data_IF_237801868734
#
_entry.id   IF_237801868734
#
_cell.length_a   1.000
_cell.length_b   1.000
_cell.length_c   1.000
_cell.angle_alpha   90.00
_cell.angle_beta   90.00
_cell.angle_gamma   90.00
#
_symmetry.space_group_name_H-M   'P 1'
#
loop_
_entity.id
_entity.type
_entity.pdbx_description
1 polymer ?
#
# COMPACT_ATOMS: atom_id res chain seq x y z
N UNK A 1 42.62 60.63 -52.81
CA UNK A 1 43.60 61.92 -52.22
C UNK A 1 42.44 62.28 -53.83
N UNK A 2 41.38 62.90 -53.93
CA UNK A 2 40.70 64.17 -54.79
C UNK A 2 40.09 65.23 -53.75
N UNK A 3 41.21 66.30 -53.79
CA UNK A 3 40.57 67.90 -53.26
C UNK A 3 39.52 68.29 -54.39
N UNK A 4 38.27 68.10 -53.58
CA UNK A 4 36.89 68.86 -54.20
C UNK A 4 37.34 69.81 -53.55
N UNK A 5 37.96 70.90 -54.40
CA UNK A 5 38.12 72.51 -53.56
C UNK A 5 36.51 73.57 -54.18
N UNK A 6 35.53 72.86 -53.72
CA UNK A 6 34.06 73.26 -54.30
C UNK A 6 34.32 74.26 -53.11
N UNK A 7 33.69 75.05 -52.23
CA UNK A 7 33.91 75.86 -51.27
C UNK A 7 34.64 77.20 -51.93
N UNK A 8 36.03 77.16 -52.49
CA UNK A 8 36.62 78.61 -52.24
C UNK A 8 36.59 78.61 -54.09
N UNK A 9 35.84 78.16 -54.88
CA UNK A 9 35.95 78.46 -55.94
C UNK A 9 33.85 78.74 -56.24
N UNK A 10 32.91 78.47 -55.36
CA UNK A 10 31.99 79.15 -55.17
C UNK A 10 31.76 80.60 -54.50
N UNK A 11 32.31 80.49 -53.39
CA UNK A 11 32.74 82.10 -52.75
C UNK A 11 33.55 82.87 -53.37
N UNK A 12 34.17 82.80 -54.84
CA UNK A 12 34.99 83.84 -55.39
C UNK A 12 33.97 84.46 -56.12
N UNK A 13 32.96 83.32 -56.92
CA UNK A 13 32.00 83.24 -57.73
C UNK A 13 30.53 84.34 -57.03
N UNK A 14 30.44 83.91 -55.95
CA UNK A 14 29.14 84.97 -55.09
C UNK A 14 30.10 86.08 -54.84
N UNK A 15 31.24 86.30 -54.71
CA UNK A 15 31.82 87.83 -54.31
C UNK A 15 32.03 88.37 -56.05
N UNK A 16 32.02 88.04 -56.75
CA UNK A 16 32.33 88.53 -57.85
C UNK A 16 31.01 89.35 -58.28
N UNK A 17 30.06 88.24 -58.14
CA UNK A 17 28.29 88.68 -58.50
C UNK A 17 27.47 89.60 -57.76
N UNK A 18 28.31 89.99 -56.41
CA UNK A 18 28.08 91.18 -55.23
C UNK A 18 28.67 92.00 -56.43
N UNK A 19 29.70 91.96 -57.10
CA UNK A 19 30.64 93.10 -57.07
C UNK A 19 29.86 93.51 -58.61
N UNK A 20 29.70 92.68 -59.42
CA UNK A 20 28.86 92.84 -60.41
C UNK A 20 27.33 93.44 -60.07
N UNK A 21 26.34 93.15 -59.09
CA UNK A 21 25.35 94.05 -58.91
C UNK A 21 25.49 95.25 -58.07
N UNK A 22 26.88 95.68 -57.27
CA UNK A 22 26.77 96.80 -57.08
C UNK A 22 27.50 98.57 -58.56
N UNK A 23 28.20 97.30 -59.75
CA UNK A 23 28.45 97.79 -60.65
C UNK A 23 27.25 98.53 -61.23
N UNK A 24 26.35 97.55 -61.59
CA UNK A 24 24.64 97.85 -62.08
C UNK A 24 23.76 99.27 -61.49
N UNK A 25 24.27 98.83 -60.26
CA UNK A 25 23.30 99.81 -59.22
C UNK A 25 23.83 101.58 -59.85
N UNK A 26 25.84 101.33 -59.66
CA UNK A 26 26.12 102.51 -59.92
C UNK A 26 25.87 103.33 -61.16
N UNK A 27 25.40 102.15 -62.31
CA UNK A 27 24.71 102.56 -63.71
C UNK A 27 23.31 103.04 -63.79
N UNK A 28 23.17 102.84 -62.69
CA UNK A 28 21.04 102.86 -62.88
C UNK A 28 20.93 102.18 -63.74
N UNK A 29 21.44 100.82 -63.51
CA UNK A 29 20.64 99.87 -64.78
C UNK A 29 19.52 98.99 -63.82
N UNK A 30 19.33 99.14 -62.55
CA UNK A 30 18.87 97.90 -61.76
C UNK A 30 17.95 99.12 -60.81
N UNK A 31 16.95 98.52 -60.12
CA UNK A 31 15.74 99.60 -59.35
C UNK A 31 16.51 98.51 -57.86
N UNK A 32 15.94 99.61 -56.76
CA UNK A 32 16.80 99.30 -55.78
C UNK A 32 15.96 98.08 -54.99
N UNK A 33 14.50 98.08 -55.63
CA UNK A 33 13.57 96.97 -54.92
C UNK A 33 14.16 95.33 -55.55
N UNK A 34 14.30 95.41 -57.16
CA UNK A 34 14.99 94.56 -57.81
C UNK A 34 16.47 93.89 -57.20
N UNK A 35 17.31 94.72 -56.97
CA UNK A 35 18.15 94.71 -56.51
C UNK A 35 18.67 94.23 -54.89
N UNK A 36 17.78 94.29 -53.94
CA UNK A 36 17.26 93.72 -52.62
C UNK A 36 16.71 92.54 -52.55
N UNK A 37 16.31 92.03 -53.87
CA UNK A 37 15.31 91.05 -53.83
C UNK A 37 16.79 89.95 -54.18
N UNK A 38 17.31 90.14 -55.29
CA UNK A 38 18.50 89.77 -55.47
C UNK A 38 19.80 89.43 -54.89
N UNK A 39 19.72 90.54 -53.37
CA UNK A 39 21.22 90.31 -52.57
C UNK A 39 20.52 89.43 -51.52
N UNK A 40 18.93 89.24 -51.20
CA UNK A 40 18.37 88.42 -50.13
C UNK A 40 18.44 87.01 -50.70
N UNK A 41 18.74 86.88 -52.07
CA UNK A 41 18.51 85.50 -52.56
C UNK A 41 20.30 85.00 -52.70
N UNK A 42 21.25 85.82 -53.03
CA UNK A 42 22.26 85.13 -53.04
C UNK A 42 22.71 85.07 -51.37
N UNK A 43 22.31 86.08 -50.91
CA UNK A 43 22.50 85.84 -48.81
C UNK A 43 22.00 83.96 -48.78
N UNK A 44 20.82 83.97 -48.84
CA UNK A 44 20.34 83.12 -48.92
C UNK A 44 21.19 81.56 -49.74
N UNK A 45 21.30 81.61 -50.56
CA UNK A 45 22.43 80.40 -51.47
C UNK A 45 23.63 80.37 -50.78
N UNK A 46 24.16 81.53 -50.17
CA UNK A 46 25.67 81.26 -49.65
C UNK A 46 25.24 80.79 -48.48
N UNK A 47 24.17 81.21 -47.65
CA UNK A 47 24.43 80.34 -46.56
C UNK A 47 23.64 78.90 -46.39
N UNK A 48 22.75 78.34 -47.85
CA UNK A 48 22.73 76.99 -47.74
C UNK A 48 24.28 76.23 -48.15
N UNK A 49 24.85 77.27 -49.28
CA UNK A 49 26.45 76.41 -49.50
C UNK A 49 27.18 76.07 -48.18
N UNK A 50 27.07 77.18 -47.11
CA UNK A 50 28.21 77.00 -45.89
C UNK A 50 27.63 75.83 -45.34
N UNK A 51 26.34 75.58 -45.45
CA UNK A 51 25.66 74.66 -44.51
C UNK A 51 25.88 73.27 -45.15
N UNK A 52 26.28 72.82 -46.33
CA UNK A 52 26.51 72.15 -47.31
C UNK A 52 27.61 72.03 -47.20
N UNK A 53 29.02 72.86 -46.88
CA UNK A 53 30.24 72.64 -46.95
C UNK A 53 30.43 72.04 -45.37
N UNK A 54 29.89 72.80 -44.39
CA UNK A 54 29.81 72.30 -42.90
C UNK A 54 29.30 70.63 -43.21
N UNK A 55 28.00 70.21 -43.35
CA UNK A 55 27.42 68.55 -43.55
C UNK A 55 28.77 68.08 -44.25
N UNK A 56 29.41 68.29 -45.37
CA UNK A 56 29.99 67.40 -46.11
C UNK A 56 31.37 67.36 -45.12
N UNK A 57 32.15 68.59 -44.63
CA UNK A 57 33.26 68.24 -43.15
C UNK A 57 32.61 67.01 -42.40
N UNK A 58 31.69 67.26 -41.85
CA UNK A 58 30.91 66.26 -40.73
C UNK A 58 30.88 64.96 -41.32
N UNK A 59 29.97 64.86 -42.63
CA UNK A 59 30.65 63.78 -42.97
C UNK A 59 31.90 62.99 -43.42
N UNK A 60 32.90 63.39 -44.07
CA UNK A 60 34.12 63.03 -44.32
C UNK A 60 34.90 62.75 -42.59
N UNK A 61 34.40 63.38 -41.57
CA UNK A 61 35.15 62.97 -40.68
C UNK A 61 34.52 62.15 -39.84
N UNK A 62 33.19 61.33 -40.27
CA UNK A 62 32.42 60.66 -39.77
C UNK A 62 32.72 59.13 -40.52
N UNK A 63 33.19 59.33 -41.80
CA UNK A 63 33.63 58.28 -42.84
C UNK A 63 34.73 57.60 -42.71
N UNK A 64 35.78 58.76 -41.82
CA UNK A 64 36.98 58.45 -41.16
C UNK A 64 36.85 57.62 -40.33
N UNK A 65 36.18 58.44 -39.42
CA UNK A 65 36.18 57.51 -38.17
C UNK A 65 35.13 56.08 -38.26
N UNK A 66 34.34 55.81 -38.94
CA UNK A 66 34.21 54.64 -39.67
C UNK A 66 35.01 53.66 -40.03
N UNK A 67 36.09 53.67 -41.17
CA UNK A 67 37.05 53.55 -41.88
C UNK A 67 38.21 52.88 -40.79
N UNK A 68 38.49 54.46 -39.90
CA UNK A 68 39.48 53.03 -38.38
C UNK A 68 38.67 52.02 -37.53
N UNK A 69 37.85 52.93 -37.44
CA UNK A 69 37.02 51.28 -36.56
C UNK A 69 36.94 49.91 -37.10
N UNK A 70 36.71 49.93 -38.83
CA UNK A 70 36.68 48.72 -39.39
C UNK A 70 37.71 48.58 -39.51
N UNK A 71 39.01 49.35 -39.43
CA UNK A 71 40.35 48.54 -39.72
C UNK A 71 40.85 47.78 -38.51
N UNK A 72 40.60 48.35 -37.24
CA UNK A 72 40.92 47.75 -36.15
C UNK A 72 40.08 46.89 -35.61
N UNK A 73 38.46 46.61 -36.26
CA UNK A 73 37.93 45.41 -36.19
C UNK A 73 38.18 44.81 -37.02
N UNK A 74 38.74 44.87 -38.00
CA UNK A 74 39.45 43.63 -38.62
C UNK A 74 40.59 42.71 -38.16
N UNK A 75 41.45 44.08 -37.85
CA UNK A 75 42.82 43.37 -36.93
C UNK A 75 42.29 42.79 -35.60
N UNK A 76 41.41 42.80 -34.72
CA UNK A 76 40.77 41.72 -34.02
C UNK A 76 40.42 41.02 -34.21
N UNK A 77 39.74 40.92 -35.19
CA UNK A 77 39.00 39.54 -35.94
C UNK A 77 39.93 38.69 -36.48
N UNK A 78 41.12 39.02 -37.40
CA UNK A 78 42.48 38.27 -37.55
C UNK A 78 42.70 37.47 -36.21
N UNK A 79 43.42 38.43 -34.82
CA UNK A 79 43.60 37.68 -33.98
C UNK A 79 42.97 37.05 -32.99
N UNK A 80 41.70 37.69 -33.20
CA UNK A 80 40.89 36.08 -32.48
C UNK A 80 40.93 34.88 -33.35
N UNK A 81 40.72 34.75 -34.67
CA UNK A 81 40.79 34.19 -35.64
C UNK A 81 42.30 32.90 -35.58
N UNK A 82 42.87 33.60 -35.19
CA UNK A 82 44.52 32.89 -34.55
C UNK A 82 44.03 32.19 -33.27
N UNK A 83 43.81 33.13 -32.53
CA UNK A 83 43.62 31.96 -31.27
C UNK A 83 42.75 30.80 -31.19
N UNK A 84 41.70 31.16 -32.10
CA UNK A 84 40.92 29.77 -32.18
C UNK A 84 41.22 28.92 -32.89
N UNK A 85 42.15 29.48 -33.91
CA UNK A 85 43.06 28.26 -34.51
C UNK A 85 44.18 27.21 -33.60
N UNK A 86 44.90 28.23 -32.60
CA UNK A 86 45.91 27.75 -31.51
C UNK A 86 44.89 26.94 -30.75
N UNK A 87 44.20 26.96 -30.28
CA UNK A 87 42.94 26.57 -29.21
C UNK A 87 42.54 25.11 -29.87
N UNK A 88 42.07 25.02 -30.98
CA UNK A 88 41.83 23.79 -32.03
C UNK A 88 43.09 23.04 -32.10
N UNK A 89 43.92 23.44 -31.91
CA UNK A 89 45.70 22.81 -32.42
C UNK A 89 45.64 22.09 -30.87
N UNK A 90 45.54 23.13 -29.48
CA UNK A 90 45.71 22.21 -28.64
C UNK A 90 44.76 21.53 -27.74
N UNK A 91 43.78 21.45 -28.81
CA UNK A 91 42.45 20.73 -27.87
C UNK A 91 42.79 19.54 -28.68
N UNK A 92 43.40 19.35 -30.11
CA UNK A 92 43.43 18.31 -30.65
C UNK A 92 44.65 17.06 -29.89
N UNK A 93 45.62 18.41 -30.32
CA UNK A 93 46.58 17.34 -29.12
C UNK A 93 46.27 17.02 -27.70
N UNK A 94 45.61 17.67 -27.08
CA UNK A 94 44.99 17.18 -25.67
C UNK A 94 43.87 16.03 -26.08
N UNK A 95 42.83 15.60 -26.81
CA UNK A 95 42.12 14.11 -27.67
C UNK A 95 43.53 13.23 -27.89
N UNK A 96 44.32 13.57 -28.73
CA UNK A 96 45.23 12.71 -28.98
C UNK A 96 45.84 12.11 -27.56
N UNK A 97 46.50 12.76 -26.54
CA UNK A 97 46.94 12.60 -25.70
C UNK A 97 46.25 11.23 -24.75
N UNK A 98 44.77 12.32 -24.86
CA UNK A 98 43.74 11.41 -24.02
C UNK A 98 43.62 10.33 -24.47
N UNK A 99 43.77 9.70 -25.67
CA UNK A 99 43.43 8.35 -26.61
C UNK A 99 44.67 7.58 -26.31
N UNK A 100 46.20 8.06 -26.48
CA UNK A 100 47.08 7.42 -26.29
C UNK A 100 47.11 6.88 -24.37
N UNK A 101 46.93 7.47 -23.92
CA UNK A 101 46.65 7.43 -22.44
C UNK A 101 45.89 6.17 -22.07
N UNK A 102 44.57 6.60 -22.56
CA UNK A 102 43.77 5.45 -22.85
C UNK A 102 44.00 4.41 -23.27
N UNK A 103 44.77 4.25 -24.22
CA UNK A 103 45.21 2.99 -24.96
C UNK A 103 46.80 1.85 -24.12
N UNK A 104 47.21 3.15 -23.11
CA UNK A 104 48.41 2.41 -22.17
C UNK A 104 47.73 1.70 -20.61
N UNK A 105 46.86 2.12 -20.27
CA UNK A 105 45.76 1.42 -19.03
C UNK A 105 45.12 0.37 -19.60
N UNK A 106 45.57 -0.72 -18.88
CA UNK A 106 44.76 -1.69 -18.91
C UNK A 106 43.49 -1.82 -18.35
N UNK A 107 42.76 -2.40 -19.72
CA UNK A 107 41.15 -2.11 -20.01
C UNK A 107 40.90 -3.52 -18.73
N UNK A 108 39.58 -3.76 -18.32
CA UNK A 108 38.88 -4.42 -17.77
C UNK A 108 38.04 -5.01 -18.53
N UNK A 109 37.56 -6.04 -19.11
CA UNK A 109 35.86 -6.35 -19.67
C UNK A 109 34.95 -6.47 -18.89
N UNK A 110 33.99 -5.84 -18.89
CA UNK A 110 32.83 -6.12 -18.00
C UNK A 110 33.00 -7.92 -17.25
N UNK A 111 32.67 -8.86 -18.22
CA UNK A 111 33.04 -10.10 -17.56
C UNK A 111 34.10 -10.34 -17.26
N UNK A 112 35.63 -9.84 -17.60
CA UNK A 112 36.47 -10.11 -16.44
C UNK A 112 36.30 -9.55 -15.27
N UNK A 113 35.93 -8.22 -15.06
CA UNK A 113 35.98 -7.35 -13.66
C UNK A 113 34.90 -8.33 -12.66
N UNK A 114 33.72 -9.01 -13.39
CA UNK A 114 32.65 -9.84 -12.69
C UNK A 114 33.06 -11.01 -12.24
N UNK A 115 34.13 -11.47 -13.28
CA UNK A 115 34.86 -13.27 -13.31
C UNK A 115 35.82 -13.02 -12.06
N UNK A 116 36.76 -11.70 -11.84
CA UNK A 116 37.67 -11.47 -10.87
C UNK A 116 37.44 -11.69 -9.86
N UNK A 117 35.97 -10.57 -9.61
CA UNK A 117 35.79 -10.42 -8.15
C UNK A 117 34.81 -11.68 -7.91
N UNK A 118 34.31 -12.55 -8.48
CA UNK A 118 34.01 -13.56 -8.55
C UNK A 118 34.94 -14.63 -7.40
N UNK A 119 35.86 -14.77 -8.21
CA UNK A 119 36.74 -15.80 -8.19
C UNK A 119 37.70 -14.98 -6.32
N UNK A 120 37.77 -13.72 -6.46
CA UNK A 120 38.28 -13.29 -5.32
C UNK A 120 37.51 -13.85 -4.06
N UNK A 121 35.61 -13.42 -4.35
CA UNK A 121 34.93 -13.91 -3.17
C UNK A 121 34.69 -15.58 -2.79
N UNK A 122 35.22 -15.68 -3.91
CA UNK A 122 34.98 -17.51 -3.62
C UNK A 122 36.26 -17.94 -3.18
N UNK A 123 37.27 -17.30 -3.65
CA UNK A 123 38.52 -17.54 -2.66
C UNK A 123 38.51 -16.92 -1.22
N UNK A 124 38.00 -15.82 -0.72
CA UNK A 124 38.02 -15.19 0.93
C UNK A 124 36.53 -15.74 0.88
N UNK A 125 35.52 -16.88 0.81
CA UNK A 125 34.25 -17.57 1.12
C UNK A 125 35.11 -19.22 1.64
N UNK A 126 35.87 -19.43 0.68
CA UNK A 126 37.00 -20.82 0.90
C UNK A 126 37.96 -20.09 2.25
N UNK A 127 38.72 -19.20 2.72
CA UNK A 127 39.08 -18.76 3.66
C UNK A 127 38.37 -19.01 5.24
N UNK A 128 36.99 -18.54 4.68
CA UNK A 128 36.10 -18.38 5.89
C UNK A 128 34.97 -19.27 6.13
N UNK A 129 35.65 -20.59 5.53
CA UNK A 129 35.33 -21.92 5.84
C UNK A 129 36.37 -23.26 6.23
N UNK A 130 37.50 -22.48 6.81
CA UNK A 130 37.87 -23.56 6.94
C UNK A 130 38.00 -24.10 8.80
N UNK A 131 38.10 -25.47 8.79
CA UNK A 131 37.80 -25.88 10.28
C UNK A 131 38.37 -25.92 11.06
N UNK A 132 39.20 -24.78 11.48
CA UNK A 132 39.32 -24.21 12.89
C UNK A 132 38.57 -22.95 13.23
N UNK A 133 37.59 -22.08 12.17
CA UNK A 133 36.79 -21.56 12.12
C UNK A 133 35.59 -22.05 13.05
N UNK A 134 35.22 -21.59 14.50
CA UNK A 134 34.16 -22.10 15.17
C UNK A 134 32.91 -21.79 14.88
N UNK A 135 32.53 -20.81 14.34
CA UNK A 135 31.50 -20.11 13.37
C UNK A 135 31.39 -20.21 12.12
N UNK A 136 30.18 -21.18 11.26
CA UNK A 136 29.74 -21.70 10.10
C UNK A 136 29.31 -19.51 9.48
N UNK A 137 30.47 -18.47 9.14
CA UNK A 137 29.38 -16.94 8.66
C UNK A 137 29.29 -17.61 7.36
N UNK A 138 27.58 -17.27 7.37
CA UNK A 138 27.48 -16.98 5.84
C UNK A 138 27.18 -15.91 5.60
N UNK A 139 27.77 -15.28 4.71
CA UNK A 139 27.55 -13.68 4.15
C UNK A 139 26.32 -13.72 3.27
N UNK A 140 25.20 -13.23 3.66
CA UNK A 140 24.06 -13.59 3.45
C UNK A 140 23.85 -12.45 2.37
N UNK A 141 24.22 -11.26 2.36
CA UNK A 141 24.46 -10.35 1.44
C UNK A 141 25.37 -9.13 1.71
N UNK A 142 26.29 -8.83 0.89
CA UNK A 142 27.33 -7.74 0.81
C UNK A 142 26.85 -6.46 -0.37
N UNK A 143 26.58 -4.95 0.08
CA UNK A 143 26.33 -3.90 -0.99
C UNK A 143 28.18 -3.95 -0.67
N UNK A 144 28.26 -3.26 -2.92
CA UNK A 144 29.97 -3.09 -3.00
C UNK A 144 29.43 -1.71 -3.93
N UNK A 145 30.14 -0.77 -3.17
CA UNK A 145 30.26 0.58 -4.20
C UNK A 145 31.44 0.88 -4.39
N UNK A 146 31.59 1.09 -5.52
CA UNK A 146 32.84 0.90 -6.57
C UNK A 146 33.17 2.44 -7.20
N UNK A 147 34.26 3.48 -7.22
CA UNK A 147 34.15 4.38 -7.97
C UNK A 147 35.56 4.39 -9.20
N UNK A 148 35.26 4.51 -10.12
CA UNK A 148 35.58 4.19 -11.23
C UNK A 148 35.54 5.04 -12.56
N UNK A 149 36.37 5.11 -13.69
CA UNK A 149 36.19 5.52 -14.63
C UNK A 149 35.09 4.24 -15.42
N UNK A 150 34.28 5.07 -16.49
CA UNK A 150 33.72 4.43 -17.48
C UNK A 150 33.50 4.96 -18.87
N UNK A 151 33.84 3.66 -19.73
CA UNK A 151 33.78 3.96 -21.50
C UNK A 151 32.96 3.03 -21.74
N UNK A 152 32.41 3.38 -23.14
CA UNK A 152 31.71 2.13 -24.05
C UNK A 152 32.43 2.34 -25.16
N UNK A 153 33.04 0.82 -25.35
CA UNK A 153 33.33 0.52 -26.71
C UNK A 153 32.83 -0.71 -26.91
N UNK A 154 32.41 -0.75 -28.41
CA UNK A 154 31.77 -1.73 -29.27
C UNK A 154 30.54 -2.52 -28.68
N UNK A 155 29.79 -1.46 -28.05
CA UNK A 155 28.48 -2.03 -27.45
C UNK A 155 28.93 -2.50 -26.16
N UNK A 156 30.19 -2.65 -25.78
CA UNK A 156 30.52 -3.26 -24.12
C UNK A 156 30.65 -2.01 -23.02
N UNK A 157 30.62 -2.44 -22.24
CA UNK A 157 30.95 -1.73 -21.08
C UNK A 157 32.24 -1.48 -20.85
N UNK A 158 33.06 -0.65 -20.43
CA UNK A 158 34.69 -1.10 -20.17
C UNK A 158 35.13 -0.31 -18.76
N UNK A 159 35.84 -0.81 -17.81
CA UNK A 159 35.85 -0.10 -16.45
C UNK A 159 37.25 -0.46 -16.20
N UNK A 160 38.09 0.95 -16.10
CA UNK A 160 38.99 1.63 -15.58
C UNK A 160 39.37 2.30 -14.04
N UNK A 161 39.85 1.36 -13.22
CA UNK A 161 39.77 1.78 -11.90
C UNK A 161 40.94 2.93 -12.14
N UNK A 162 40.76 3.91 -11.20
CA UNK A 162 41.86 4.73 -10.51
C UNK A 162 43.49 4.57 -10.52
N UNK A 163 44.85 4.20 -10.96
CA UNK A 163 46.01 3.54 -10.26
C UNK A 163 46.06 4.64 -8.86
N UNK A 164 46.68 4.21 -8.14
CA UNK A 164 47.03 4.64 -6.43
C UNK A 164 47.61 5.32 -6.47
N UNK A 165 48.63 5.75 -7.45
CA UNK A 165 49.47 6.94 -7.58
C UNK A 165 48.12 8.20 -8.83
N UNK A 166 46.93 8.25 -9.28
CA UNK A 166 46.83 8.88 -9.88
C UNK A 166 45.78 10.04 -9.32
N UNK A 167 45.85 11.13 -9.25
CA UNK A 167 45.18 12.28 -8.91
C UNK A 167 43.75 12.65 -9.18
N UNK A 168 43.08 12.01 -9.19
CA UNK A 168 41.33 12.27 -9.46
C UNK A 168 40.48 12.59 -8.84
N UNK A 169 40.15 13.76 -9.06
CA UNK A 169 38.86 13.73 -8.11
C UNK A 169 37.22 13.03 -8.20
N UNK A 170 36.70 12.48 -6.97
CA UNK A 170 35.88 11.20 -7.21
C UNK A 170 34.75 11.36 -7.55
N UNK A 171 34.36 13.19 -7.68
CA UNK A 171 32.96 13.49 -8.65
C UNK A 171 33.55 13.26 -9.66
N UNK A 172 34.67 13.28 -10.67
CA UNK A 172 34.77 12.96 -12.19
C UNK A 172 34.73 11.37 -12.40
N UNK A 173 34.59 10.74 -11.18
CA UNK A 173 34.49 9.30 -11.18
C UNK A 173 33.31 8.70 -11.13
N UNK A 174 32.73 7.78 -11.94
CA UNK A 174 31.42 7.10 -11.91
C UNK A 174 31.38 5.87 -10.92
N UNK A 175 30.30 5.54 -10.21
CA UNK A 175 30.11 5.22 -9.31
C UNK A 175 29.09 3.75 -9.48
N UNK A 176 29.80 2.89 -9.02
CA UNK A 176 29.19 1.61 -9.57
C UNK A 176 28.96 0.67 -8.96
N UNK A 177 27.76 0.42 -8.08
CA UNK A 177 26.72 -0.39 -6.88
C UNK A 177 26.29 -1.75 -6.99
N UNK A 178 27.00 -2.61 -6.52
CA UNK A 178 25.98 -4.09 -7.19
C UNK A 178 26.01 -4.74 -5.86
N UNK A 179 25.00 -5.76 -5.79
CA UNK A 179 24.74 -6.62 -3.91
C UNK A 179 24.98 -7.86 -4.78
N UNK A 180 26.04 -8.49 -3.71
CA UNK A 180 26.15 -10.06 -3.54
C UNK A 180 25.32 -10.35 -2.65
N UNK A 181 24.65 -11.33 -3.09
CA UNK A 181 23.79 -12.38 -2.37
C UNK A 181 23.95 -13.83 -2.30
N UNK A 182 24.46 -14.24 -1.09
CA UNK A 182 24.48 -16.02 -1.12
C UNK A 182 23.14 -16.63 -1.62
N UNK A 183 23.40 -17.25 -2.40
CA UNK A 183 22.20 -18.59 -2.98
C UNK A 183 22.25 -19.08 -1.36
N UNK A 184 21.31 -19.04 -0.90
CA UNK A 184 21.17 -20.35 0.01
C UNK A 184 21.20 -21.48 -0.29
N UNK A 185 21.83 -22.40 0.22
CA UNK A 185 22.23 -23.99 0.03
C UNK A 185 20.66 -24.67 0.03
N UNK A 186 19.94 -25.28 -1.41
CA UNK A 186 18.70 -25.86 -1.39
C UNK A 186 19.35 -27.02 0.00
N UNK A 187 18.17 -27.12 0.76
CA UNK A 187 18.60 -27.88 1.93
C UNK A 187 18.40 -29.77 1.39
N UNK A 188 19.61 -30.08 1.97
CA UNK A 188 19.69 -31.38 1.07
C UNK A 188 19.10 -32.27 1.71
N UNK A 189 17.62 -32.89 1.35
CA UNK A 189 16.65 -33.62 1.86
C UNK A 189 16.77 -35.15 1.32
N UNK A 190 17.92 -35.62 1.44
CA UNK A 190 18.45 -36.83 1.29
C UNK A 190 18.75 -37.43 2.59
N UNK A 191 18.97 -36.20 3.50
CA UNK A 191 18.96 -36.67 5.25
C UNK A 191 17.82 -36.50 6.07
N UNK A 192 16.61 -36.25 5.47
CA UNK A 192 15.67 -36.22 5.77
C UNK A 192 14.91 -37.83 5.94
N UNK A 193 13.92 -37.97 7.00
CA UNK A 193 13.35 -39.10 6.93
C UNK A 193 11.56 -38.53 6.88
N UNK A 194 10.24 -39.30 6.37
CA UNK A 194 9.06 -39.10 6.39
C UNK A 194 8.31 -39.15 7.63
N UNK A 195 7.95 -38.49 7.99
CA UNK A 195 7.41 -38.46 9.53
C UNK A 195 5.79 -39.34 9.37
N UNK A 196 5.79 -40.04 10.27
CA UNK A 196 4.46 -41.16 10.28
C UNK A 196 3.37 -39.95 10.71
N UNK A 197 1.96 -40.89 9.83
CA UNK A 197 1.00 -40.16 10.18
C UNK A 197 0.21 -40.53 11.74
N UNK A 198 0.39 -40.29 13.17
CA UNK A 198 -0.16 -40.99 14.23
C UNK A 198 -1.44 -40.69 14.83
N UNK A 199 -2.41 -39.88 13.92
CA UNK A 199 -3.67 -39.21 13.80
C UNK A 199 -4.67 -40.67 14.04
N UNK A 200 -5.35 -40.85 15.12
CA UNK A 200 -6.70 -42.20 15.28
C UNK A 200 -5.81 -43.34 16.41
N UNK A 201 -3.86 -43.18 15.99
CA UNK A 201 -3.49 -43.99 17.01
C UNK A 201 -3.56 -44.04 18.72
N UNK A 202 -3.40 -44.86 19.85
CA UNK A 202 -3.90 -44.91 20.86
C UNK A 202 -2.06 -44.01 21.70
N UNK A 203 -2.13 -42.97 22.86
CA UNK A 203 -0.41 -42.55 23.00
C UNK A 203 0.72 -43.87 22.74
N UNK A 204 0.19 -45.02 23.36
CA UNK A 204 1.15 -45.98 23.40
C UNK A 204 1.41 -46.87 21.69
N UNK A 205 0.96 -46.59 21.27
CA UNK A 205 0.78 -47.29 19.45
C UNK A 205 1.85 -46.43 18.62
N UNK A 206 1.12 -44.54 19.32
CA UNK A 206 2.07 -43.41 18.67
C UNK A 206 3.82 -43.43 19.08
N UNK A 207 3.36 -43.49 20.42
CA UNK A 207 5.20 -43.61 20.78
C UNK A 207 5.63 -44.75 20.12
N UNK A 208 5.25 -46.19 20.17
CA UNK A 208 5.83 -46.92 19.46
C UNK A 208 6.13 -46.44 17.48
N UNK A 209 5.11 -46.02 17.01
CA UNK A 209 5.48 -45.49 15.93
C UNK A 209 6.84 -44.64 15.43
N UNK A 210 5.96 -43.78 16.38
CA UNK A 210 7.70 -42.64 16.42
C UNK A 210 8.98 -43.56 16.49
N UNK A 211 8.89 -44.02 17.83
CA UNK A 211 10.46 -44.51 18.20
C UNK A 211 10.70 -45.65 16.38
N UNK A 212 10.33 -46.59 16.39
CA UNK A 212 10.59 -47.63 14.83
C UNK A 212 10.60 -46.69 13.66
N UNK A 213 9.69 -45.49 13.59
CA UNK A 213 10.61 -44.65 12.07
C UNK A 213 11.32 -43.93 12.64
N UNK A 214 12.35 -44.41 13.53
CA UNK A 214 13.55 -43.47 13.99
C UNK A 214 13.67 -41.98 14.77
N UNK A 215 12.24 -41.54 14.91
CA UNK A 215 12.25 -40.26 15.51
C UNK A 215 12.21 -40.45 17.31
N UNK A 216 11.95 -39.30 17.99
CA UNK A 216 11.95 -39.30 19.15
C UNK A 216 10.63 -38.71 19.83
N UNK A 217 9.85 -39.74 20.68
CA UNK A 217 8.49 -38.74 21.19
C UNK A 217 9.25 -37.81 21.89
N UNK A 218 8.33 -36.51 21.51
CA UNK A 218 8.26 -35.17 22.08
C UNK A 218 7.49 -34.73 22.95
N UNK A 219 6.73 -33.82 23.33
CA UNK A 219 5.61 -33.23 24.30
C UNK A 219 4.37 -33.84 23.42
N UNK A 220 3.65 -34.68 25.03
CA UNK A 220 2.51 -34.70 25.01
C UNK A 220 1.50 -34.02 25.40
N UNK A 221 0.78 -33.55 25.02
CA UNK A 221 0.16 -31.98 25.15
C UNK A 221 -1.90 -32.94 24.94
N UNK A 222 -2.88 -32.33 25.81
CA UNK A 222 -4.25 -32.75 25.96
C UNK A 222 -5.08 -31.49 25.11
N UNK A 223 -6.30 -32.35 24.47
CA UNK A 223 -7.18 -30.96 24.06
C UNK A 223 -8.30 -31.78 24.04
N UNK A 224 -9.32 -31.32 24.35
CA UNK A 224 -10.86 -31.52 24.17
C UNK A 224 -11.27 -31.79 23.00
N UNK A 225 -11.77 -33.14 22.70
CA UNK A 225 -12.44 -33.36 21.79
C UNK A 225 -13.13 -34.54 21.42
N UNK A 226 -14.42 -34.40 20.43
CA UNK A 226 -15.13 -35.86 20.72
C UNK A 226 -14.49 -37.14 20.63
N UNK A 227 -13.31 -37.21 20.09
CA UNK A 227 -12.87 -38.54 19.98
C UNK A 227 -12.50 -39.20 21.09
N UNK A 228 -12.43 -40.80 21.51
CA UNK A 228 -11.98 -41.77 22.44
C UNK A 228 -10.93 -40.61 23.67
N UNK A 229 -11.02 -41.12 24.55
CA UNK A 229 -10.04 -40.49 25.28
C UNK A 229 -8.68 -41.45 24.95
N UNK A 230 -7.56 -40.62 24.86
CA UNK A 230 -6.11 -40.67 24.57
C UNK A 230 -5.84 -40.96 23.64
N UNK A 231 -6.63 -40.64 22.73
CA UNK A 231 -6.78 -40.97 21.14
C UNK A 231 -5.82 -39.78 20.40
N UNK A 232 -4.65 -40.24 19.66
CA UNK A 232 -3.84 -38.58 18.86
C UNK A 232 -4.72 -38.11 18.29
N UNK A 233 -5.01 -36.94 18.59
CA UNK A 233 -5.95 -35.97 17.06
C UNK A 233 -5.46 -35.15 16.13
N UNK A 234 -3.77 -34.67 16.80
CA UNK A 234 -2.64 -33.76 16.18
C UNK A 234 -1.64 -34.19 16.22
N UNK A 235 -0.79 -33.55 15.33
CA UNK A 235 0.63 -34.14 15.72
C UNK A 235 1.47 -32.32 15.20
N UNK A 236 2.87 -32.68 15.51
CA UNK A 236 3.57 -31.74 15.20
C UNK A 236 5.44 -32.65 15.28
N UNK A 237 6.06 -32.78 13.86
CA UNK A 237 5.69 -32.19 12.68
C UNK A 237 4.54 -33.26 11.96
N UNK A 238 3.55 -32.21 11.11
CA UNK A 238 2.37 -32.86 10.23
C UNK A 238 2.75 -34.29 10.23
N UNK A 239 1.79 -35.08 9.42
CA UNK A 239 1.60 -36.23 8.96
C UNK A 239 2.33 -36.75 7.52
N UNK A 240 3.30 -36.70 7.07
CA UNK A 240 3.96 -37.29 5.72
C UNK A 240 4.64 -36.17 5.09
N UNK A 241 5.43 -35.23 6.19
CA UNK A 241 6.16 -34.23 6.10
C UNK A 241 7.63 -34.73 6.73
N UNK A 242 8.91 -33.63 6.24
CA UNK A 242 10.36 -34.24 6.22
C UNK A 242 10.86 -33.78 7.59
N UNK A 243 11.30 -34.42 8.36
CA UNK A 243 11.86 -34.16 9.31
C UNK A 243 13.06 -34.71 10.07
N UNK A 244 14.30 -34.35 10.24
CA UNK A 244 15.71 -35.14 10.44
C UNK A 244 15.22 -36.08 11.40
N UNK A 245 16.11 -37.02 11.02
CA UNK A 245 16.33 -38.25 11.80
C UNK A 245 16.35 -38.52 13.45
N UNK A 246 15.91 -38.53 14.42
CA UNK A 246 15.75 -38.14 16.37
C UNK A 246 15.53 -36.97 16.01
N UNK A 247 14.40 -36.31 15.34
CA UNK A 247 13.71 -35.36 15.95
C UNK A 247 12.67 -35.57 16.55
N UNK A 248 12.16 -34.90 17.46
CA UNK A 248 11.05 -34.99 18.43
C UNK A 248 9.91 -34.83 17.48
N UNK A 249 8.71 -35.85 18.08
CA UNK A 249 7.75 -35.67 17.55
C UNK A 249 6.56 -35.31 18.91
N UNK A 250 5.54 -34.21 18.58
CA UNK A 250 4.80 -33.79 19.69
C UNK A 250 3.41 -34.19 19.50
N UNK A 251 2.88 -34.78 20.38
CA UNK A 251 1.41 -35.14 20.38
C UNK A 251 0.04 -34.62 20.72
N UNK A 252 -0.83 -34.72 20.26
CA UNK A 252 -1.68 -33.85 20.98
C UNK A 252 -3.09 -34.87 21.20
N UNK A 253 -3.18 -35.73 22.62
CA UNK A 253 -4.22 -36.80 22.63
C UNK A 253 -5.42 -36.01 22.99
N UNK A 254 -6.94 -36.61 22.81
CA UNK A 254 -8.14 -36.38 23.46
C UNK A 254 -8.51 -36.57 24.54
N UNK A 255 -8.66 -35.44 24.79
CA UNK A 255 -9.07 -35.33 26.47
C UNK A 255 -11.18 -34.98 26.41
N UNK A 256 -11.53 -36.50 27.30
CA UNK A 256 -13.11 -36.20 27.22
C UNK A 256 -12.89 -35.02 28.45
N UNK A 257 -13.94 -33.80 28.17
CA UNK A 257 -14.60 -33.01 29.12
C UNK A 257 -15.71 -33.69 29.63
N UNK A 258 -15.97 -33.68 31.13
CA UNK A 258 -16.97 -34.49 32.18
C UNK A 258 -17.63 -32.98 32.62
N UNK A 259 -18.58 -32.85 32.81
CA UNK A 259 -19.23 -31.91 33.55
C UNK A 259 -20.40 -32.20 34.62
N UNK A 260 -20.77 -31.65 35.58
CA UNK A 260 -21.34 -31.80 36.62
C UNK A 260 -22.69 -31.51 36.30
N UNK A 261 -24.12 -32.40 36.38
CA UNK A 261 -25.60 -31.80 35.93
C UNK A 261 -26.21 -30.84 36.92
N UNK A 262 -26.10 -29.93 36.44
CA UNK A 262 -26.60 -28.54 37.34
C UNK A 262 -28.01 -29.29 37.80
N UNK A 263 -28.78 -28.39 39.65
CA UNK A 263 -30.16 -28.66 40.07
C UNK A 263 -30.64 -27.56 39.25
N UNK A 264 -31.55 -28.43 38.31
CA UNK A 264 -32.62 -27.33 37.50
C UNK A 264 -34.14 -27.57 38.23
N UNK A 265 -34.14 -28.33 38.78
CA UNK A 265 -35.71 -28.77 39.74
C UNK A 265 -35.96 -27.58 40.59
N UNK A 266 -37.35 -26.94 40.06
CA UNK A 266 -38.05 -26.04 40.74
C UNK A 266 -37.72 -24.18 40.32
N UNK A 267 -36.63 -24.41 38.90
CA UNK A 267 -36.74 -23.40 38.15
C UNK A 267 -37.95 -23.05 36.68
N UNK A 268 -38.52 -21.61 36.72
CA UNK A 268 -39.25 -21.88 35.57
C UNK A 268 -37.70 -22.44 33.84
N UNK A 269 -39.10 -22.76 33.23
CA UNK A 269 -38.32 -23.37 32.12
C UNK A 269 -37.38 -22.69 31.11
N UNK A 270 -37.32 -21.19 30.79
CA UNK A 270 -36.69 -20.31 30.17
C UNK A 270 -35.14 -20.48 31.08
N UNK A 271 -35.58 -20.26 32.44
CA UNK A 271 -34.09 -20.59 33.33
C UNK A 271 -33.39 -21.68 33.73
N UNK A 272 -34.59 -22.54 33.45
CA UNK A 272 -33.84 -23.58 33.29
C UNK A 272 -32.97 -24.29 31.95
N UNK A 273 -32.93 -23.85 31.09
CA UNK A 273 -32.70 -24.03 29.86
C UNK A 273 -31.56 -23.21 29.76
N UNK A 274 -31.25 -21.91 29.94
CA UNK A 274 -30.09 -21.25 30.55
C UNK A 274 -29.37 -21.82 30.67
N UNK A 275 -29.73 -22.58 32.03
CA UNK A 275 -28.61 -23.22 33.26
C UNK A 275 -28.14 -24.27 32.95
N UNK A 276 -28.64 -25.10 31.62
CA UNK A 276 -28.23 -26.31 30.70
C UNK A 276 -27.51 -26.05 29.83
N UNK A 277 -27.22 -25.00 29.00
CA UNK A 277 -26.59 -24.52 27.86
C UNK A 277 -25.32 -24.16 28.72
N UNK A 278 -25.47 -22.93 29.84
CA UNK A 278 -24.31 -22.31 30.55
C UNK A 278 -23.65 -23.65 30.74
N UNK A 279 -24.04 -24.90 30.97
CA UNK A 279 -23.61 -25.63 31.78
C UNK A 279 -22.61 -26.80 30.92
N UNK A 280 -22.82 -26.11 29.33
CA UNK A 280 -22.39 -27.29 28.44
C UNK A 280 -23.36 -27.93 27.86
N UNK A 281 -24.27 -28.29 28.55
CA UNK A 281 -25.57 -29.36 28.16
C UNK A 281 -26.44 -29.33 27.21
N UNK A 282 -27.18 -30.01 26.37
CA UNK A 282 -27.91 -29.93 25.73
C UNK A 282 -29.56 -29.98 26.52
N UNK A 283 -30.61 -29.11 25.82
CA UNK A 283 -31.91 -29.35 26.20
C UNK A 283 -32.33 -30.19 25.20
N UNK A 284 -32.81 -31.77 26.17
CA UNK A 284 -33.54 -32.57 26.01
C UNK A 284 -35.20 -32.36 25.57
N UNK A 285 -35.79 -33.88 25.65
CA UNK A 285 -37.21 -33.73 25.94
C UNK A 285 -37.85 -33.15 26.39
N UNK A 286 -39.05 -32.25 26.55
CA UNK A 286 -39.51 -31.49 27.02
C UNK A 286 -40.94 -32.24 27.10
N UNK A 287 -41.61 -32.67 28.47
CA UNK A 287 -43.09 -33.14 28.80
C UNK A 287 -43.61 -32.49 29.75
N UNK A 288 -44.59 -32.79 29.92
CA UNK A 288 -45.59 -31.76 30.88
C UNK A 288 -46.72 -32.89 31.83
N UNK A 289 -46.35 -32.40 33.03
CA UNK A 289 -47.22 -33.07 33.71
C UNK A 289 -47.82 -32.29 34.60
N UNK A 290 -49.48 -32.55 34.57
CA UNK A 290 -50.11 -31.96 35.70
C UNK A 290 -49.56 -31.99 37.28
N UNK A 291 -49.62 -31.19 37.82
CA UNK A 291 -49.34 -30.56 39.47
C UNK A 291 -49.81 -29.32 39.93
N UNK A 292 -49.65 -29.42 41.51
CA UNK A 292 -50.27 -28.16 41.69
C UNK A 292 -48.56 -26.98 42.12
N UNK A 293 -47.99 -27.21 41.31
CA UNK A 293 -46.48 -26.13 40.78
C UNK A 293 -47.26 -25.03 39.63
N UNK A 294 -46.60 -23.96 40.07
CA UNK A 294 -47.13 -22.75 39.28
C UNK A 294 -46.17 -23.59 37.39
N UNK A 295 -47.51 -23.15 37.09
CA UNK A 295 -47.36 -23.49 34.99
C UNK A 295 -45.94 -23.48 35.00
N UNK A 296 -45.31 -24.09 34.07
CA UNK A 296 -44.03 -23.93 33.29
C UNK A 296 -42.99 -23.89 34.16
N UNK A 297 -42.77 -24.56 35.64
CA UNK A 297 -41.85 -24.93 36.74
C UNK A 297 -41.29 -26.21 36.15
N UNK A 298 -39.85 -26.54 35.98
CA UNK A 298 -39.28 -27.76 36.22
C UNK A 298 -39.54 -28.51 37.18
N UNK A 299 -40.51 -29.93 37.02
CA UNK A 299 -40.80 -30.35 38.01
C UNK A 299 -39.57 -31.98 38.26
N UNK A 300 -38.95 -32.24 37.33
CA UNK A 300 -38.45 -33.44 37.29
C UNK A 300 -37.21 -33.09 35.86
N UNK A 301 -36.05 -33.46 36.20
CA UNK A 301 -34.80 -33.75 35.43
C UNK A 301 -34.60 -35.47 35.18
N UNK A 302 -34.05 -35.53 34.22
CA UNK A 302 -33.56 -36.78 33.80
C UNK A 302 -32.64 -37.27 34.13
N UNK A 303 -31.77 -36.59 34.59
CA UNK A 303 -29.93 -36.86 35.43
C UNK A 303 -29.87 -36.01 36.49
N UNK A 304 -29.67 -37.04 37.81
CA UNK A 304 -29.73 -36.27 38.67
C UNK A 304 -28.61 -35.23 38.65
N UNK A 305 -28.96 -34.10 40.08
CA UNK A 305 -27.69 -33.20 40.30
C UNK A 305 -26.49 -33.53 40.77
N UNK A 306 -25.23 -33.40 40.16
CA UNK A 306 -23.46 -33.66 40.59
C UNK A 306 -23.44 -34.54 39.90
N UNK A 307 -24.67 -35.33 38.89
CA UNK A 307 -24.08 -36.35 38.28
C UNK A 307 -22.75 -35.75 37.18
N UNK A 308 -21.64 -36.43 36.92
CA UNK A 308 -20.79 -35.83 36.07
C UNK A 308 -21.26 -36.79 35.02
N UNK A 309 -21.33 -36.10 33.80
CA UNK A 309 -21.73 -36.51 32.23
C UNK A 309 -20.36 -35.99 31.23
N UNK A 310 -20.87 -36.42 29.96
CA UNK A 310 -20.21 -35.91 28.90
C UNK A 310 -20.44 -34.32 28.86
N UNK A 311 -19.65 -33.54 28.15
CA UNK A 311 -19.86 -32.31 27.55
C UNK A 311 -21.62 -32.72 25.92
N UNK A 312 -22.40 -32.29 25.83
CA UNK A 312 -23.48 -31.82 25.23
C UNK A 312 -24.20 -33.11 25.30
N UNK A 313 -24.34 -33.60 27.11
CA UNK A 313 -25.25 -34.80 26.95
C UNK A 313 -26.62 -33.83 27.02
N UNK A 314 -27.81 -34.61 26.86
CA UNK A 314 -28.73 -33.87 26.45
C UNK A 314 -29.86 -34.39 27.82
N UNK A 315 -30.15 -33.03 28.81
CA UNK A 315 -30.86 -33.28 29.65
C UNK A 315 -32.55 -33.30 29.85
N UNK A 316 -33.36 -33.92 29.52
CA UNK A 316 -34.94 -33.93 29.29
C UNK A 316 -35.18 -33.45 30.60
N UNK A 317 -36.66 -32.86 30.50
CA UNK A 317 -36.76 -31.82 31.94
C UNK A 317 -38.57 -32.78 31.57
N UNK A 318 -39.47 -32.24 32.66
CA UNK A 318 -40.85 -32.91 33.18
C UNK A 318 -41.18 -31.41 33.71
N UNK A 319 -42.00 -30.66 33.29
CA UNK A 319 -42.71 -29.64 33.61
C UNK A 319 -44.07 -29.35 34.50
N UNK A 320 -44.17 -28.71 34.88
CA UNK A 320 -45.68 -28.55 35.56
C UNK A 320 -46.28 -27.72 34.60
N UNK A 321 -47.85 -28.45 34.37
CA UNK A 321 -48.65 -28.33 33.93
C UNK A 321 -49.73 -27.60 34.00
N UNK A 322 -51.03 -26.72 33.45
CA UNK A 322 -52.00 -26.50 34.51
C UNK A 322 -52.53 -27.38 34.75
N UNK A 323 -53.57 -26.88 35.89
CA UNK A 323 -54.49 -27.86 36.64
C UNK A 323 -55.56 -28.00 35.86
N UNK A 324 -55.64 -29.77 35.81
CA UNK A 324 -57.07 -29.70 34.91
C UNK A 324 -58.32 -29.61 35.90
N UNK A 325 -59.71 -28.85 35.52
CA UNK A 325 -60.54 -28.74 36.83
C UNK A 325 -61.62 -29.16 36.00
N UNK A 326 -63.21 -29.68 36.84
CA UNK A 326 -64.03 -30.14 35.73
C UNK A 326 -65.26 -28.95 35.56
N UNK A 327 -65.63 -28.88 34.31
CA UNK A 327 -66.73 -28.03 33.97
C UNK A 327 -67.81 -27.54 34.67
N UNK A 328 -68.01 -26.66 35.31
CA UNK A 328 -69.16 -26.71 36.26
C UNK A 328 -70.50 -26.81 35.40
N UNK A 329 -71.83 -27.64 35.77
CA UNK A 329 -72.75 -27.43 34.72
C UNK A 329 -73.85 -26.28 34.97
N UNK A 330 -73.96 -25.57 33.89
CA UNK A 330 -74.53 -24.10 33.44
C UNK A 330 -75.97 -24.10 33.50
N UNK A 331 -76.19 -25.18 32.51
CA UNK A 331 -77.85 -25.06 32.07
C UNK A 331 -78.50 -24.85 32.64
N UNK A 332 -80.02 -24.07 32.95
CA UNK A 332 -80.59 -23.87 33.34
C UNK A 332 -80.52 -22.44 34.42
N UNK A 333 -79.21 -22.36 34.72
CA UNK A 333 -79.01 -21.49 35.57
C UNK A 333 -78.66 -20.28 35.30
N UNK A 334 -79.33 -18.86 35.76
CA UNK A 334 -78.97 -17.54 35.36
C UNK A 334 -77.35 -17.02 34.87
N UNK A 335 -77.54 -16.46 34.10
CA UNK A 335 -75.88 -15.43 33.25
C UNK A 335 -75.28 -15.31 34.58
N UNK A 336 -75.29 -14.91 35.42
CA UNK A 336 -74.73 -14.16 36.43
C UNK A 336 -74.07 -15.03 37.35
N UNK A 337 -74.80 -16.44 37.81
CA UNK A 337 -74.42 -17.13 38.85
C UNK A 337 -73.90 -18.41 37.66
N UNK A 338 -74.01 -18.35 36.25
CA UNK A 338 -72.85 -18.96 35.67
C UNK A 338 -71.54 -18.36 35.60
N UNK A 339 -71.32 -17.47 35.19
CA UNK A 339 -70.26 -16.76 35.57
C UNK A 339 -69.68 -16.83 36.67
N UNK A 340 -70.10 -16.83 37.88
CA UNK A 340 -69.64 -16.82 39.18
C UNK A 340 -68.74 -18.72 39.59
N UNK A 341 -69.87 -19.24 38.54
CA UNK A 341 -69.47 -20.63 38.90
C UNK A 341 -68.17 -20.88 38.03
N UNK A 342 -68.11 -20.88 36.92
CA UNK A 342 -66.80 -21.00 35.80
C UNK A 342 -65.56 -20.30 36.65
N UNK A 343 -65.76 -18.80 37.18
CA UNK A 343 -65.04 -18.19 38.15
C UNK A 343 -64.44 -18.85 38.84
N UNK A 344 -65.34 -20.21 39.73
CA UNK A 344 -64.69 -20.41 41.07
C UNK A 344 -64.70 -21.55 41.02
N UNK A 345 -64.63 -22.28 39.59
CA UNK A 345 -63.87 -23.17 39.05
C UNK A 345 -62.61 -22.95 37.97
N UNK A 346 -62.25 -21.94 38.72
CA UNK A 346 -60.81 -20.75 38.09
C UNK A 346 -60.97 -21.04 36.46
N UNK A 347 -61.94 -20.97 36.01
CA UNK A 347 -62.22 -20.90 34.15
C UNK A 347 -62.19 -19.83 34.15
N UNK A 348 -62.76 -19.41 32.83
CA UNK A 348 -62.66 -17.65 32.05
C UNK A 348 -64.47 -17.93 31.16
N UNK A 349 -64.71 -16.76 31.70
CA UNK A 349 -66.02 -16.84 30.76
C UNK A 349 -66.17 -16.42 29.51
N UNK A 350 -66.27 -17.06 28.61
CA UNK A 350 -66.06 -17.71 27.09
C UNK A 350 -67.34 -16.41 26.42
N UNK A 351 -67.12 -16.82 25.57
CA UNK A 351 -68.46 -16.20 24.33
C UNK A 351 -69.70 -16.18 24.86
N UNK A 352 -70.28 -15.20 24.51
CA UNK A 352 -71.73 -15.32 25.50
C UNK A 352 -72.59 -14.95 23.97
N UNK A 353 -73.47 -16.07 23.39
CA UNK A 353 -74.87 -15.79 22.55
C UNK A 353 -75.53 -16.08 23.09
N UNK A 354 -76.48 -14.57 22.37
CA UNK A 354 -78.19 -14.67 22.69
C UNK A 354 -79.01 -15.53 21.99
N UNK A 355 -80.05 -16.15 22.11
CA UNK A 355 -80.71 -17.14 21.54
C UNK A 355 -82.18 -16.91 21.87
N UNK A 356 -83.52 -16.84 20.93
CA UNK A 356 -84.89 -16.50 21.62
C UNK A 356 -85.29 -17.96 22.33
N UNK A 357 -85.69 -17.62 23.36
CA UNK A 357 -86.59 -19.22 23.96
C UNK A 357 -87.79 -18.42 25.11
N UNK A 358 -88.69 -19.73 25.14
CA UNK A 358 -89.78 -19.88 26.51
C UNK A 358 -89.25 -19.27 27.32
N UNK A 359 -87.65 -19.57 28.20
CA UNK A 359 -87.08 -19.57 29.30
C UNK A 359 -87.36 -18.35 29.81
N UNK A 360 -87.14 -17.93 31.18
CA UNK A 360 -86.79 -15.98 31.78
C UNK A 360 -85.82 -15.93 31.64
N UNK A 361 -85.75 -14.78 31.06
CA UNK A 361 -84.60 -14.32 30.58
C UNK A 361 -83.26 -14.15 31.27
N UNK A 362 -82.07 -14.16 30.89
CA UNK A 362 -80.37 -14.67 31.25
C UNK A 362 -80.52 -15.88 32.01
N UNK A 363 -81.25 -16.65 31.05
CA UNK A 363 -81.09 -18.38 31.42
C UNK A 363 -80.42 -18.83 30.50
N UNK A 364 -79.03 -19.78 30.75
CA UNK A 364 -78.13 -20.36 30.28
C UNK A 364 -78.70 -21.69 29.41
N UNK A 365 -78.75 -21.51 28.05
CA UNK A 365 -79.36 -22.64 27.71
C UNK A 365 -78.78 -23.87 27.16
N UNK A 366 -77.56 -23.62 26.78
CA UNK A 366 -76.64 -24.14 26.22
C UNK A 366 -74.95 -23.63 26.93
N UNK A 367 -73.94 -24.57 26.88
CA UNK A 367 -73.02 -24.43 27.28
C UNK A 367 -71.62 -25.05 26.71
N UNK A 368 -70.32 -24.84 26.20
CA UNK A 368 -69.52 -25.69 25.38
C UNK A 368 -68.04 -24.99 26.44
N UNK A 369 -67.39 -26.00 26.86
CA UNK A 369 -67.38 -27.26 26.98
C UNK A 369 -68.58 -27.92 27.55
N UNK A 370 -69.16 -29.12 27.57
CA UNK A 370 -70.24 -29.95 28.54
C UNK A 370 -69.98 -30.39 29.94
N UNK A 371 -70.69 -30.38 30.93
CA UNK A 371 -70.23 -30.56 32.18
C UNK A 371 -70.10 -31.55 32.43
N UNK A 372 -68.86 -31.77 33.34
CA UNK A 372 -68.04 -32.66 33.52
C UNK A 372 -66.66 -32.96 33.13
N UNK A 373 -66.78 -32.29 31.40
CA UNK A 373 -65.83 -32.69 31.14
C UNK A 373 -64.11 -31.95 31.95
N UNK A 374 -62.87 -32.48 31.62
CA UNK A 374 -62.32 -31.72 32.21
C UNK A 374 -61.20 -31.00 31.30
N UNK A 375 -60.96 -29.41 31.50
CA UNK A 375 -60.28 -29.02 31.05
C UNK A 375 -59.04 -28.03 31.33
N UNK A 376 -57.93 -27.28 31.13
CA UNK A 376 -57.08 -27.10 32.26
C UNK A 376 -57.74 -25.19 32.25
N UNK A 377 -56.76 -25.37 34.10
CA UNK A 377 -57.57 -24.04 34.19
C UNK A 377 -57.31 -22.94 33.42
N UNK A 378 -58.22 -22.09 33.41
CA UNK A 378 -58.06 -20.93 32.92
C UNK A 378 -58.58 -20.85 31.29
N UNK A 379 -59.13 -21.88 30.88
CA UNK A 379 -59.79 -22.26 29.96
C UNK A 379 -61.42 -21.68 29.76
N UNK A 380 -61.97 -21.20 28.45
CA UNK A 380 -62.98 -20.36 28.34
C UNK A 380 -64.09 -21.91 28.25
N UNK A 381 -65.05 -20.90 28.94
CA UNK A 381 -66.78 -21.93 28.72
C UNK A 381 -67.70 -20.77 28.02
N UNK A 382 -68.12 -21.27 27.16
CA UNK A 382 -68.72 -20.50 26.08
C UNK A 382 -70.29 -20.77 26.78
#
# INVERSE_FOLDING_TARGET
MNRYRYGKDDMTFITNLRQNLENLRIAKEIDEASLIEVRNTIDNVEVELQNKDTLINELRNNTNTIISDKIVLEQENIVLSDQIAGLLEEKANLENNIQILQQQRAQIPSKNLVTTFRQSLDSMAGQLTEPESKADYIISSMNVKLKTNLSLKDDELQFQLPKPDDIIPPENLSTIEFTIRSTPKEPDLSEYIEVPDLTGMTHDEAEYAITDAGFKPGTTSEKNSNSPQGMVIDQIPSACSLAIPGAAIDITVSKIINIEVPNIVGLDIDSGKEVIINSQLEVGEITEQSSKSTSGTILIQSIEDGTTVLVGTPVDIVIAAREAVEVPGLIGKKLDMAKYLIRSAKLVPGNIVKQDSTEKGDTVLEQDPPAGTMVLEGESVN
#
